data_IF_306794072897
#
_entry.id   IF_306794072897
#
_cell.length_a   1.000
_cell.length_b   1.000
_cell.length_c   1.000
_cell.angle_alpha   90.00
_cell.angle_beta   90.00
_cell.angle_gamma   90.00
#
_symmetry.space_group_name_H-M   'P 1'
#
loop_
_entity.id
_entity.type
_entity.pdbx_description
1 polymer ?
#
# COMPACT_ATOMS: atom_id res chain seq x y z
N UNK A 1 37.20 11.27 5.17
CA UNK A 1 35.45 11.00 4.15
C UNK A 1 34.74 10.15 5.52
N UNK A 2 33.70 11.27 5.85
CA UNK A 2 32.61 10.19 6.11
C UNK A 2 32.18 9.10 5.83
N UNK A 3 32.56 7.87 6.38
CA UNK A 3 32.25 6.68 5.78
C UNK A 3 30.87 6.67 6.12
N UNK A 4 29.65 6.68 5.14
CA UNK A 4 28.39 6.38 5.37
C UNK A 4 27.74 5.37 6.00
N UNK A 5 26.93 4.86 6.52
CA UNK A 5 26.33 3.64 7.26
C UNK A 5 26.24 2.11 6.03
N UNK A 6 26.99 1.18 6.42
CA UNK A 6 26.94 -0.29 5.36
C UNK A 6 25.36 -0.54 5.44
N UNK A 7 24.81 -0.21 6.28
CA UNK A 7 22.80 -0.75 6.29
C UNK A 7 22.59 0.47 5.30
N UNK A 8 22.99 1.69 5.27
CA UNK A 8 21.90 2.89 4.13
C UNK A 8 22.40 2.77 2.74
N UNK A 9 23.67 2.14 2.96
CA UNK A 9 24.20 1.38 1.52
C UNK A 9 23.56 0.65 1.03
N UNK A 10 23.08 -0.14 1.83
CA UNK A 10 22.98 -1.55 1.35
C UNK A 10 21.13 -1.79 0.93
N UNK A 11 20.53 -0.69 2.05
CA UNK A 11 18.85 -0.56 0.86
C UNK A 11 18.92 0.54 -0.01
N UNK A 12 20.05 1.64 0.24
CA UNK A 12 19.60 2.37 -1.13
C UNK A 12 20.27 2.12 -2.68
N UNK A 13 21.83 1.33 -2.25
CA UNK A 13 22.36 1.14 -3.46
C UNK A 13 22.04 -0.49 -3.68
N UNK A 14 21.18 -1.24 -2.99
CA UNK A 14 21.06 -2.62 -3.15
C UNK A 14 22.25 -3.68 -3.15
N UNK A 15 23.27 -2.67 -2.51
CA UNK A 15 24.82 -3.83 -2.16
C UNK A 15 24.46 -4.91 -2.19
N UNK A 16 25.73 -6.24 -2.53
CA UNK A 16 25.68 -7.24 -1.71
C UNK A 16 26.51 -7.37 -0.54
N UNK A 17 26.39 -7.96 0.26
CA UNK A 17 27.47 -8.43 1.45
C UNK A 17 29.12 -8.55 1.49
N UNK A 18 29.02 -9.25 -0.12
CA UNK A 18 30.13 -9.45 -0.29
C UNK A 18 31.20 -7.76 -0.63
N UNK A 19 30.19 -7.14 -1.38
CA UNK A 19 30.18 -5.71 -2.02
C UNK A 19 30.89 -4.75 -0.71
N UNK A 20 29.99 -4.76 0.14
CA UNK A 20 30.23 -4.01 1.34
C UNK A 20 31.39 -4.55 2.28
N UNK A 21 31.41 -5.91 2.23
CA UNK A 21 32.73 -5.78 2.95
C UNK A 21 34.01 -5.78 2.23
N UNK A 22 34.24 -5.20 1.42
CA UNK A 22 35.39 -4.71 -0.03
C UNK A 22 35.39 -2.99 0.77
N UNK A 23 34.02 -2.20 0.51
CA UNK A 23 34.37 -1.07 0.45
C UNK A 23 34.75 -0.46 2.41
N UNK A 24 34.03 -1.73 2.93
CA UNK A 24 34.00 -1.64 4.80
C UNK A 24 35.44 -2.08 4.95
N UNK A 25 36.12 -3.01 4.74
CA UNK A 25 37.13 -3.72 5.15
C UNK A 25 36.77 -4.48 6.71
N UNK A 26 35.43 -4.82 6.56
CA UNK A 26 34.68 -5.67 7.34
C UNK A 26 33.74 -6.92 6.88
N UNK A 27 34.02 -8.00 7.80
CA UNK A 27 33.88 -9.46 7.57
C UNK A 27 32.52 -9.04 6.88
N UNK A 28 31.93 -10.02 5.71
CA UNK A 28 30.41 -9.76 5.39
C UNK A 28 29.24 -10.18 6.70
N UNK A 29 29.88 -11.42 7.38
CA UNK A 29 28.84 -12.17 8.58
C UNK A 29 28.71 -10.95 9.48
N UNK A 30 29.54 -9.80 9.69
CA UNK A 30 29.69 -8.84 10.67
C UNK A 30 29.19 -7.50 10.16
N UNK A 31 29.10 -7.63 8.84
CA UNK A 31 28.09 -6.46 7.90
C UNK A 31 26.28 -6.99 8.01
N UNK A 32 25.95 -7.82 7.76
CA UNK A 32 25.12 -8.63 7.86
C UNK A 32 24.46 -8.65 9.33
N UNK A 33 25.09 -8.65 10.29
CA UNK A 33 24.98 -8.47 11.72
C UNK A 33 24.35 -7.07 11.77
N UNK A 34 25.39 -5.74 11.85
CA UNK A 34 25.00 -4.69 12.09
C UNK A 34 24.06 -4.26 10.80
N UNK A 35 23.49 -4.65 9.80
CA UNK A 35 22.43 -4.03 9.09
C UNK A 35 21.04 -4.90 9.48
N UNK A 36 21.21 -6.01 10.04
CA UNK A 36 19.89 -6.42 10.48
C UNK A 36 19.79 -5.81 11.86
N UNK A 37 20.46 -5.41 12.63
CA UNK A 37 20.28 -4.27 14.04
C UNK A 37 19.87 -2.96 13.66
N UNK A 38 20.22 -2.53 12.90
CA UNK A 38 20.16 -1.56 12.54
C UNK A 38 18.77 -1.26 11.54
N UNK A 39 18.56 -2.11 11.09
CA UNK A 39 17.12 -2.32 10.28
C UNK A 39 15.91 -2.41 11.62
N UNK A 40 16.14 -3.66 12.58
CA UNK A 40 15.54 -3.44 13.84
C UNK A 40 15.06 -2.76 14.33
N UNK A 41 16.35 -1.61 14.88
CA UNK A 41 16.31 -0.15 15.77
C UNK A 41 15.21 0.80 14.61
N UNK A 42 15.80 0.74 13.70
CA UNK A 42 14.85 1.58 12.59
C UNK A 42 13.12 1.61 12.71
N UNK A 43 12.87 0.65 12.78
CA UNK A 43 11.27 -0.16 12.92
C UNK A 43 11.03 -0.07 14.15
N UNK A 44 12.19 -0.67 15.48
CA UNK A 44 11.53 -0.38 16.87
C UNK A 44 11.11 1.12 17.49
N UNK A 45 12.06 2.37 16.71
CA UNK A 45 12.36 3.50 17.38
C UNK A 45 11.55 4.76 16.70
N UNK A 46 11.09 4.22 15.48
CA UNK A 46 10.63 4.78 14.47
C UNK A 46 9.17 4.58 13.93
N UNK A 47 8.83 3.64 14.32
CA UNK A 47 7.65 2.84 14.11
C UNK A 47 6.38 3.72 14.47
N UNK A 48 6.63 3.92 15.90
CA UNK A 48 5.16 5.16 16.45
C UNK A 48 4.98 6.46 15.84
N UNK A 49 6.14 6.92 15.50
CA UNK A 49 6.39 8.03 14.18
C UNK A 49 5.60 8.16 13.36
N UNK A 50 6.32 7.07 12.26
CA UNK A 50 5.99 6.93 10.85
C UNK A 50 4.37 6.04 10.47
N UNK A 51 4.14 5.16 11.59
CA UNK A 51 2.88 4.51 11.51
C UNK A 51 2.47 5.45 13.30
N UNK A 52 1.70 6.47 13.29
CA UNK A 52 0.65 6.33 14.31
C UNK A 52 -0.19 5.55 14.43
N UNK A 53 -0.95 5.33 15.70
CA UNK A 53 -2.36 4.28 16.08
C UNK A 53 -3.52 5.52 14.92
N UNK A 54 -4.16 4.92 14.89
CA UNK A 54 -5.49 5.44 14.15
C UNK A 54 -6.46 5.56 14.97
N UNK A 55 -6.97 6.75 14.89
CA UNK A 55 -7.88 7.49 16.07
C UNK A 55 -8.78 8.36 14.98
N UNK A 56 -10.30 8.68 15.28
CA UNK A 56 -10.95 9.20 14.64
C UNK A 56 -10.85 10.41 13.55
N UNK A 57 -9.96 11.80 14.14
CA UNK A 57 -9.47 12.66 13.49
C UNK A 57 -8.46 12.13 12.45
N UNK A 58 -7.66 11.49 12.52
CA UNK A 58 -6.66 11.05 11.75
C UNK A 58 -7.43 10.28 10.49
N UNK A 59 -8.87 9.20 10.41
CA UNK A 59 -9.43 9.09 9.65
C UNK A 59 -9.92 9.92 8.83
N UNK A 60 -10.61 11.41 9.39
CA UNK A 60 -11.35 12.38 9.12
C UNK A 60 -10.14 13.16 7.92
N UNK A 61 -8.82 13.80 8.62
CA UNK A 61 -8.11 13.86 7.82
C UNK A 61 -7.20 13.30 6.33
N UNK A 62 -7.14 11.73 6.41
CA UNK A 62 -6.81 11.18 5.40
C UNK A 62 -8.05 11.26 4.76
N UNK A 63 -9.40 11.21 5.15
CA UNK A 63 -10.45 11.41 3.77
C UNK A 63 -10.40 12.87 3.05
N UNK A 64 -10.51 13.51 4.16
CA UNK A 64 -10.31 14.92 3.26
C UNK A 64 -9.10 14.97 2.63
N UNK A 65 -8.00 14.54 2.59
CA UNK A 65 -7.03 15.00 1.59
C UNK A 65 -7.00 14.18 0.38
N UNK A 66 -7.23 13.09 0.53
CA UNK A 66 -8.14 12.19 -0.39
C UNK A 66 -9.33 12.69 -1.55
N UNK A 67 -10.53 13.60 -0.62
CA UNK A 67 -11.10 13.97 -1.93
C UNK A 67 -10.43 15.11 -2.12
N UNK A 68 -9.94 16.08 -1.59
CA UNK A 68 -9.05 17.18 -2.01
C UNK A 68 -8.16 16.81 -3.76
N UNK A 69 -7.56 16.00 -3.36
CA UNK A 69 -5.92 15.60 -4.17
C UNK A 69 -7.03 14.91 -5.45
N UNK A 70 -8.05 13.65 -5.23
CA UNK A 70 -8.30 12.36 -5.95
C UNK A 70 -9.55 12.92 -6.34
N UNK A 71 -10.61 13.83 -5.78
CA UNK A 71 -12.04 13.85 -5.89
C UNK A 71 -12.97 12.60 -5.36
N UNK A 72 -12.35 11.17 -4.76
CA UNK A 72 -12.70 10.14 -4.27
C UNK A 72 -13.26 10.41 -2.78
N UNK A 73 -14.69 10.95 -2.33
CA UNK A 73 -15.33 11.02 -0.92
C UNK A 73 -15.32 9.79 0.02
N UNK A 74 -14.86 10.20 1.29
CA UNK A 74 -14.39 9.22 2.30
C UNK A 74 -13.71 8.03 2.29
N UNK A 75 -12.69 8.49 1.52
CA UNK A 75 -11.37 7.32 1.59
C UNK A 75 -10.70 7.10 2.44
N UNK A 76 -10.58 6.12 3.03
CA UNK A 76 -9.65 6.39 4.33
C UNK A 76 -7.95 5.18 3.66
N UNK A 77 -7.68 5.34 2.23
CA UNK A 77 -6.56 4.72 2.27
C UNK A 77 -6.92 3.93 0.50
N UNK A 78 -5.83 3.97 0.00
CA UNK A 78 -5.43 3.10 -1.21
C UNK A 78 -4.83 1.64 -0.76
N UNK A 79 -5.25 0.67 -1.05
CA UNK A 79 -5.36 -0.70 -0.29
C UNK A 79 -4.36 -1.13 -1.60
N UNK A 80 -3.34 -2.00 -2.04
CA UNK A 80 -2.72 -2.95 -2.71
C UNK A 80 -1.47 -3.99 -1.98
N UNK A 81 -1.52 -5.11 -2.17
CA UNK A 81 -0.16 -5.91 -2.46
C UNK A 81 0.38 -6.19 -3.47
N UNK A 82 2.13 -5.92 -3.06
CA UNK A 82 2.94 -6.12 -3.74
C UNK A 82 4.07 -6.99 -3.81
N UNK A 83 4.68 -7.77 -4.62
CA UNK A 83 5.71 -9.18 -4.39
C UNK A 83 6.70 -8.18 -4.27
N UNK A 84 7.79 -9.01 -2.94
CA UNK A 84 8.83 -8.54 -2.90
C UNK A 84 10.06 -9.69 -2.96
N UNK A 85 10.64 -9.74 -4.29
CA UNK A 85 11.51 -10.86 -4.10
C UNK A 85 12.64 -11.31 -3.46
N UNK A 86 12.49 -12.84 -3.03
CA UNK A 86 13.27 -13.49 -2.29
C UNK A 86 14.39 -14.65 -3.21
N UNK A 87 15.94 -14.58 -2.64
CA UNK A 87 16.14 -15.77 -3.21
C UNK A 87 15.88 -17.06 -2.18
N UNK A 88 15.69 -17.91 -2.91
CA UNK A 88 15.10 -19.52 -1.91
C UNK A 88 14.92 -19.43 -0.53
N UNK A 89 14.18 -18.94 0.12
CA UNK A 89 14.55 -19.13 1.63
C UNK A 89 14.77 -20.80 2.13
N UNK A 90 15.84 -20.76 2.99
CA UNK A 90 16.16 -22.22 3.37
C UNK A 90 15.39 -22.99 4.07
N UNK A 91 15.24 -24.22 3.38
CA UNK A 91 13.83 -25.13 3.95
C UNK A 91 12.33 -24.64 3.81
N UNK A 92 11.92 -23.72 2.68
CA UNK A 92 10.80 -23.29 2.37
C UNK A 92 9.66 -24.24 1.57
N UNK A 93 10.31 -24.90 0.90
CA UNK A 93 9.93 -25.81 -0.01
C UNK A 93 9.03 -24.80 -0.73
N UNK A 94 7.62 -25.04 -1.28
CA UNK A 94 7.11 -24.06 -2.20
C UNK A 94 6.40 -23.12 -1.85
N UNK A 95 6.38 -22.50 -0.72
CA UNK A 95 5.66 -21.65 -0.03
C UNK A 95 5.32 -20.05 -0.07
N UNK A 96 6.52 -19.72 -0.23
CA UNK A 96 6.92 -18.79 -1.03
C UNK A 96 7.25 -18.45 -2.57
N UNK A 97 6.89 -19.81 -3.00
CA UNK A 97 6.80 -20.07 -4.73
C UNK A 97 5.96 -19.17 -4.93
N UNK A 98 5.51 -18.29 -5.76
CA UNK A 98 4.81 -17.29 -6.46
C UNK A 98 3.99 -18.42 -8.02
N UNK A 99 2.84 -17.55 -8.54
CA UNK A 99 2.18 -18.58 -9.56
C UNK A 99 3.62 -17.83 -11.03
N UNK A 100 4.42 -16.75 -11.09
CA UNK A 100 5.21 -16.45 -11.68
C UNK A 100 6.31 -17.24 -11.40
N UNK A 101 6.72 -18.36 -11.06
CA UNK A 101 7.83 -19.16 -10.68
C UNK A 101 8.85 -18.57 -10.06
N UNK A 102 8.78 -17.49 -9.33
CA UNK A 102 10.26 -17.23 -8.17
C UNK A 102 9.55 -16.90 -6.91
N UNK A 103 10.48 -16.73 -6.05
CA UNK A 103 10.38 -16.58 -4.42
C UNK A 103 10.12 -15.42 -3.93
N UNK A 104 8.93 -14.88 -3.57
CA UNK A 104 8.45 -13.87 -2.96
C UNK A 104 7.86 -14.01 -1.42
N UNK A 105 7.78 -12.90 -0.79
CA UNK A 105 6.85 -12.26 0.01
C UNK A 105 6.00 -11.08 -0.24
N UNK A 106 4.48 -11.11 0.27
CA UNK A 106 3.58 -10.06 0.06
C UNK A 106 4.01 -8.94 1.48
N UNK A 107 4.28 -7.91 0.73
CA UNK A 107 3.94 -6.70 1.21
C UNK A 107 2.45 -5.98 0.80
N UNK A 108 1.85 -5.96 2.04
CA UNK A 108 0.38 -5.28 2.02
C UNK A 108 0.34 -4.13 2.44
N UNK A 109 -0.20 -2.93 1.95
CA UNK A 109 -0.09 -1.90 2.64
C UNK A 109 -1.69 -1.04 1.84
N UNK A 110 -1.41 0.00 3.02
CA UNK A 110 -3.08 0.71 2.86
C UNK A 110 -1.84 2.44 2.75
N UNK A 111 -1.94 3.31 2.18
CA UNK A 111 -1.60 4.43 1.26
C UNK A 111 -2.44 5.74 2.04
N UNK A 112 -1.86 6.92 2.13
CA UNK A 112 -2.47 8.05 2.22
C UNK A 112 -2.16 8.93 0.84
N UNK A 113 -3.36 9.91 0.99
CA UNK A 113 -3.55 10.55 -0.20
C UNK A 113 -1.71 11.33 -0.46
N UNK A 114 -1.09 11.53 0.67
CA UNK A 114 0.72 12.17 0.63
C UNK A 114 1.82 11.10 0.26
N UNK A 115 1.11 9.49 -0.19
CA UNK A 115 1.41 8.80 -0.92
C UNK A 115 2.43 8.09 1.11
N UNK A 116 2.51 8.44 1.98
CA UNK A 116 2.88 7.64 3.54
C UNK A 116 2.06 6.42 3.64
N UNK A 117 2.74 5.24 3.99
CA UNK A 117 2.17 4.11 4.22
C UNK A 117 1.43 4.66 5.50
N UNK A 118 0.22 4.40 5.49
CA UNK A 118 -0.50 4.26 6.89
C UNK A 118 -0.66 2.83 8.03
N UNK A 119 -0.56 1.91 7.11
CA UNK A 119 -0.66 0.46 7.48
C UNK A 119 0.37 -0.50 6.66
N UNK A 120 1.41 -1.53 7.30
CA UNK A 120 1.51 -2.39 6.48
C UNK A 120 1.57 -4.39 7.03
N UNK A 121 1.22 -4.80 6.59
CA UNK A 121 1.49 -6.00 7.05
C UNK A 121 2.20 -7.37 5.49
N UNK A 122 3.37 -7.51 6.12
CA UNK A 122 4.83 -8.32 5.70
C UNK A 122 5.02 -9.23 6.11
N UNK A 123 5.12 -10.35 4.99
CA UNK A 123 5.14 -11.77 5.64
C UNK A 123 4.27 -12.63 4.94
N UNK A 124 3.26 -12.67 4.43
CA UNK A 124 2.17 -13.34 3.81
C UNK A 124 3.36 -13.99 2.55
N UNK A 125 2.43 -15.55 2.20
CA UNK A 125 3.09 -16.14 1.17
C UNK A 125 2.80 -16.04 0.21
N UNK A 126 3.26 -15.81 -1.26
CA UNK A 126 3.95 -15.35 -1.96
C UNK A 126 2.72 -16.25 -3.05
N UNK A 127 1.44 -17.20 -2.32
CA UNK A 127 0.62 -17.73 -3.44
C UNK A 127 -0.61 -17.21 -2.39
N UNK A 128 -0.68 -16.73 -1.97
CA UNK A 128 -2.07 -15.99 -1.69
C UNK A 128 -2.67 -14.75 -2.18
N UNK A 129 -4.04 -14.44 -2.06
CA UNK A 129 -4.76 -13.39 -2.73
C UNK A 129 -4.54 -12.38 -2.17
N UNK A 130 -4.73 -10.91 -2.89
CA UNK A 130 -4.65 -9.77 -2.32
C UNK A 130 -5.79 -9.61 -0.70
N UNK A 131 -6.95 -9.84 -1.78
CA UNK A 131 -8.50 -10.21 -0.48
C UNK A 131 -8.35 -10.81 0.72
N UNK A 132 -7.47 -12.26 0.88
CA UNK A 132 -7.35 -13.26 1.24
C UNK A 132 -6.30 -12.86 3.07
N UNK A 133 -4.91 -12.05 2.06
CA UNK A 133 -4.23 -11.10 3.05
C UNK A 133 -4.71 -10.41 3.90
N UNK A 134 -5.34 -9.34 2.90
CA UNK A 134 -6.04 -8.15 3.67
C UNK A 134 -7.12 -8.49 4.76
N UNK A 135 -8.03 -9.51 4.18
CA UNK A 135 -9.02 -10.31 5.55
C UNK A 135 -8.07 -10.65 6.73
N UNK A 136 -6.98 -11.01 6.31
CA UNK A 136 -6.50 -11.78 7.58
C UNK A 136 -5.29 -10.81 8.30
N UNK A 137 -5.43 -9.61 7.68
CA UNK A 137 -4.76 -8.60 8.65
C UNK A 137 -5.12 -8.44 9.83
N UNK A 138 -4.19 -7.48 10.44
CA UNK A 138 -4.59 -7.26 11.54
C UNK A 138 -5.40 -5.60 11.98
N UNK A 139 -5.54 -4.50 10.66
CA UNK A 139 -6.00 -3.62 10.00
C UNK A 139 -7.93 -4.39 9.77
N UNK A 140 -8.00 -5.09 9.36
CA UNK A 140 -9.60 -5.40 9.02
C UNK A 140 -9.55 -6.41 10.44
N UNK A 141 -8.92 -6.97 10.93
CA UNK A 141 -9.58 -7.62 12.13
C UNK A 141 -9.88 -6.72 13.47
N UNK A 142 -9.09 -5.79 13.19
CA UNK A 142 -9.16 -4.59 14.17
C UNK A 142 -10.80 -3.47 14.06
N UNK A 143 -10.49 -3.24 12.82
CA UNK A 143 -11.73 -2.46 12.34
C UNK A 143 -13.21 -3.63 12.32
N UNK A 144 -13.52 -5.00 12.24
CA UNK A 144 -13.74 -6.07 12.06
C UNK A 144 -14.45 -6.46 14.10
N UNK A 145 -13.37 -6.07 15.16
CA UNK A 145 -14.01 -6.49 16.25
C UNK A 145 -14.14 -5.01 16.85
N UNK A 146 -14.25 -3.49 16.01
CA UNK A 146 -14.70 -2.30 16.48
C UNK A 146 -12.96 -1.83 17.06
N UNK A 147 -11.65 -2.83 17.81
CA UNK A 147 -10.29 -2.36 17.93
C UNK A 147 -9.83 -0.94 17.33
N UNK A 148 -10.26 -0.96 15.86
CA UNK A 148 -9.86 0.02 15.22
C UNK A 148 -11.37 0.68 14.73
N UNK A 149 -11.32 1.45 15.78
CA UNK A 149 -12.93 2.63 15.09
C UNK A 149 -12.48 3.20 13.67
N UNK A 150 -13.73 3.11 12.73
CA UNK A 150 -13.64 3.83 11.54
C UNK A 150 -14.56 4.95 11.90
N UNK A 151 -14.77 6.06 11.54
CA UNK A 151 -15.64 7.23 12.12
C UNK A 151 -17.19 6.51 11.23
N UNK A 152 -18.11 7.79 11.87
CA UNK A 152 -19.20 7.02 11.66
C UNK A 152 -19.91 7.98 9.76
N UNK A 153 -20.79 7.06 9.78
CA UNK A 153 -21.19 6.89 8.08
C UNK A 153 -21.41 8.98 8.18
N UNK A 154 -20.66 8.97 7.34
CA UNK A 154 -21.03 10.98 6.90
C UNK A 154 -21.55 10.67 5.13
N UNK A 155 -22.56 12.02 4.98
CA UNK A 155 -22.98 12.34 3.97
C UNK A 155 -22.01 12.80 2.88
N UNK A 156 -22.19 12.43 1.85
CA UNK A 156 -21.20 12.53 0.61
C UNK A 156 -20.85 14.28 0.58
N UNK A 157 -19.52 15.13 -0.32
CA UNK A 157 -19.96 16.24 0.35
C UNK A 157 -20.77 16.64 -1.32
N UNK A 158 -21.51 17.92 -0.80
CA UNK A 158 -22.55 18.64 -1.30
C UNK A 158 -23.77 17.56 -1.74
N UNK A 159 -24.01 16.86 -0.81
CA UNK A 159 -25.06 15.83 -0.51
C UNK A 159 -25.77 15.39 0.54
N UNK A 160 -26.21 16.49 1.09
CA UNK A 160 -26.72 17.19 2.65
C UNK A 160 -27.80 16.22 2.78
N UNK A 161 -28.84 16.17 1.70
CA UNK A 161 -30.12 15.41 1.45
C UNK A 161 -29.95 13.38 1.49
N UNK A 162 -29.01 13.19 1.12
CA UNK A 162 -28.49 11.94 0.48
C UNK A 162 -28.77 10.68 1.75
N UNK A 163 -28.40 10.09 1.53
CA UNK A 163 -28.17 8.97 2.58
C UNK A 163 -27.35 9.02 2.94
N UNK A 164 -26.65 8.79 4.48
CA UNK A 164 -25.13 8.51 5.00
C UNK A 164 -24.21 7.39 4.82
N UNK A 165 -23.15 7.91 3.97
CA UNK A 165 -22.06 6.35 3.30
C UNK A 165 -20.83 6.16 4.37
N UNK A 166 -20.25 5.50 4.21
CA UNK A 166 -19.69 4.89 5.29
C UNK A 166 -18.35 5.25 4.67
N UNK A 167 -17.25 4.89 5.56
CA UNK A 167 -15.93 5.49 4.92
C UNK A 167 -14.81 4.04 4.67
N UNK A 168 -14.56 4.22 3.11
CA UNK A 168 -14.12 3.26 2.71
C UNK A 168 -12.41 3.41 2.39
N UNK A 169 -11.84 2.07 2.05
CA UNK A 169 -10.40 1.95 1.16
C UNK A 169 -10.85 1.53 -0.07
N UNK A 170 -9.80 2.10 -1.06
CA UNK A 170 -10.21 1.96 -2.73
C UNK A 170 -8.94 0.61 -2.98
N UNK A 171 -9.45 -0.53 -3.48
CA UNK A 171 -8.83 -1.60 -3.57
C UNK A 171 -9.17 -1.80 -5.24
N UNK A 172 -8.20 -2.86 -5.79
CA UNK A 172 -8.30 -3.54 -7.12
C UNK A 172 -9.25 -4.34 -7.14
N UNK A 173 -8.84 -5.12 -8.38
CA UNK A 173 -10.05 -5.96 -9.05
C UNK A 173 -9.55 -7.47 -8.24
N UNK A 174 -8.57 -7.49 -7.49
CA UNK A 174 -8.01 -8.60 -6.89
C UNK A 174 -9.07 -8.70 -5.33
N UNK A 175 -9.20 -7.53 -4.70
CA UNK A 175 -10.13 -7.37 -3.79
C UNK A 175 -11.45 -7.89 -3.67
N UNK A 176 -12.11 -8.38 -2.58
CA UNK A 176 -13.50 -8.48 -2.86
C UNK A 176 -14.09 -6.98 -2.50
N UNK A 177 -15.78 -6.55 -2.90
CA UNK A 177 -16.15 -5.76 -2.88
C UNK A 177 -16.92 -5.63 -0.89
N UNK A 178 -16.79 -4.84 -0.25
CA UNK A 178 -17.57 -5.11 0.76
C UNK A 178 -17.83 -3.38 1.71
N UNK A 179 -17.98 -3.20 3.15
CA UNK A 179 -18.23 -2.34 3.63
C UNK A 179 -17.52 -1.26 3.61
N UNK A 180 -15.70 -1.90 3.62
CA UNK A 180 -14.75 -1.50 4.13
C UNK A 180 -13.94 -0.99 2.60
N UNK A 181 -13.88 -2.14 2.02
CA UNK A 181 -12.76 -2.16 0.97
C UNK A 181 -14.13 -1.71 -0.39
N UNK A 182 -13.53 -0.60 -1.43
CA UNK A 182 -14.35 -0.25 -2.92
C UNK A 182 -13.70 -0.98 -3.56
N UNK A 183 -14.15 -1.30 -4.83
CA UNK A 183 -13.35 -2.20 -6.34
C UNK A 183 -14.18 -1.72 -7.61
N UNK A 184 -13.87 -1.76 -8.70
CA UNK A 184 -14.11 -1.23 -9.86
C UNK A 184 -15.12 -2.38 -10.30
N UNK A 185 -16.23 -2.04 -11.05
CA UNK A 185 -17.25 -2.55 -11.80
C UNK A 185 -16.36 -3.40 -12.72
N UNK A 186 -16.87 -5.08 -12.56
CA UNK A 186 -15.93 -5.92 -13.35
C UNK A 186 -16.86 -6.40 -14.69
N UNK A 187 -16.70 -5.35 -15.61
CA UNK A 187 -17.47 -5.64 -16.91
C UNK A 187 -15.91 -5.34 -18.11
N UNK A 188 -16.78 -5.70 -19.06
CA UNK A 188 -16.24 -4.86 -20.41
C UNK A 188 -17.19 -4.04 -20.89
N UNK A 189 -18.61 -3.87 -20.85
CA UNK A 189 -19.93 -3.40 -21.15
C UNK A 189 -19.92 -2.16 -20.13
N UNK A 190 -19.16 -1.41 -19.67
CA UNK A 190 -19.64 -0.56 -18.77
C UNK A 190 -20.35 0.93 -18.91
N UNK A 191 -21.67 0.92 -18.43
CA UNK A 191 -22.18 2.00 -18.57
C UNK A 191 -21.52 3.49 -18.16
N UNK A 192 -21.77 4.24 -18.42
CA UNK A 192 -21.06 5.74 -19.16
C UNK A 192 -20.49 6.31 -17.27
N UNK A 193 -21.66 5.71 -16.40
CA UNK A 193 -22.06 6.12 -15.08
C UNK A 193 -20.99 5.03 -14.72
N UNK A 194 -20.89 3.78 -14.67
CA UNK A 194 -19.88 2.50 -14.21
C UNK A 194 -18.25 2.86 -14.81
N UNK A 195 -17.91 3.53 -15.63
CA UNK A 195 -17.05 3.93 -16.15
C UNK A 195 -16.69 5.54 -15.57
N UNK A 196 -17.24 6.17 -15.72
CA UNK A 196 -17.05 7.41 -14.62
C UNK A 196 -16.20 6.65 -13.11
N UNK A 197 -17.21 6.08 -12.53
CA UNK A 197 -16.86 5.21 -11.09
C UNK A 197 -15.61 4.61 -11.15
N UNK A 198 -15.29 3.64 -12.14
CA UNK A 198 -14.20 3.06 -11.80
C UNK A 198 -12.56 4.31 -12.26
N UNK A 199 -12.89 5.00 -13.13
CA UNK A 199 -11.97 6.03 -13.82
C UNK A 199 -11.70 6.53 -12.31
N UNK A 200 -12.52 7.47 -11.27
CA UNK A 200 -12.49 8.11 -10.21
C UNK A 200 -11.79 7.15 -9.18
N UNK A 201 -12.19 5.81 -9.14
CA UNK A 201 -11.69 4.78 -8.02
C UNK A 201 -9.90 4.65 -8.50
N UNK A 202 -10.11 4.26 -9.94
CA UNK A 202 -8.47 4.71 -10.41
C UNK A 202 -7.49 5.40 -10.11
N UNK A 203 -8.19 6.79 -10.46
CA UNK A 203 -7.29 8.05 -9.82
C UNK A 203 -7.34 7.95 -8.65
N UNK A 204 -7.60 7.59 -7.41
CA UNK A 204 -7.69 7.53 -5.98
C UNK A 204 -6.63 6.22 -5.48
N UNK A 205 -6.74 5.38 -6.46
CA UNK A 205 -5.53 3.96 -6.35
C UNK A 205 -4.93 4.06 -6.86
N UNK A 206 -4.24 5.37 -7.79
CA UNK A 206 -2.90 5.24 -8.27
C UNK A 206 -1.77 5.46 -7.29
N UNK A 207 -2.53 6.21 -6.04
CA UNK A 207 -1.50 6.79 -4.96
C UNK A 207 -1.16 5.56 -4.48
N UNK A 208 -1.25 4.42 -3.92
CA UNK A 208 -0.40 2.81 -3.60
C UNK A 208 0.26 2.64 -4.34
N UNK A 209 0.33 2.46 -6.00
CA UNK A 209 0.83 2.39 -6.94
C UNK A 209 2.28 3.17 -6.84
N UNK A 210 1.72 4.47 -6.85
CA UNK A 210 2.83 5.55 -6.81
C UNK A 210 3.63 5.16 -5.23
N UNK A 211 3.32 4.97 -4.29
CA UNK A 211 3.79 5.29 -3.49
C UNK A 211 5.43 3.68 -3.18
N UNK A 212 4.46 2.71 -3.77
CA UNK A 212 5.30 1.15 -4.16
C UNK A 212 6.56 1.84 -4.83
N UNK A 213 6.01 2.58 -6.22
CA UNK A 213 7.16 3.00 -7.13
C UNK A 213 8.04 3.68 -6.53
N UNK A 214 8.03 5.24 -5.88
CA UNK A 214 9.07 5.64 -4.55
C UNK A 214 9.38 4.79 -3.82
N UNK A 215 8.80 4.09 -3.30
CA UNK A 215 9.69 2.65 -2.67
C UNK A 215 10.73 2.12 -2.98
N UNK A 216 10.80 1.48 -4.13
CA UNK A 216 11.40 0.85 -4.82
C UNK A 216 12.78 1.29 -5.49
N UNK A 217 12.42 2.82 -6.26
CA UNK A 217 13.05 3.30 -7.21
C UNK A 217 14.21 4.31 -5.47
N UNK A 218 13.52 4.86 -4.75
CA UNK A 218 14.52 5.17 -3.69
C UNK A 218 15.47 4.15 -2.84
N UNK A 219 15.03 2.41 -2.60
CA UNK A 219 15.67 1.98 -1.94
C UNK A 219 15.96 0.76 -3.13
N UNK A 220 17.03 0.65 -3.26
CA UNK A 220 17.43 0.12 -4.74
C UNK A 220 17.36 -1.29 -4.02
N UNK A 221 17.77 -1.45 -2.84
CA UNK A 221 17.33 -2.86 -2.56
C UNK A 221 16.81 -4.33 -3.00
N UNK A 222 15.65 -3.23 -3.39
CA UNK A 222 14.06 -4.20 -3.95
C UNK A 222 13.82 -4.09 -5.48
N UNK A 223 15.00 -3.52 -6.14
CA UNK A 223 14.91 -3.52 -7.37
C UNK A 223 16.09 -5.45 -7.92
N UNK A 224 16.04 -6.28 -6.81
CA UNK A 224 16.88 -6.96 -6.47
C UNK A 224 16.38 -8.33 -5.90
N UNK A 225 16.44 -9.12 -5.73
CA UNK A 225 16.41 -10.33 -5.22
C UNK A 225 16.34 -10.27 -3.94
N UNK A 226 16.20 -10.41 -2.48
CA UNK A 226 16.75 -10.54 -1.08
C UNK A 226 17.26 -11.80 -0.81
N UNK A 227 18.54 -11.66 -0.62
CA UNK A 227 19.19 -12.46 -0.20
C UNK A 227 19.67 -13.03 1.21
N UNK A 228 18.60 -13.27 1.40
CA UNK A 228 18.58 -13.14 3.04
C UNK A 228 17.24 -14.17 3.58
N UNK A 229 17.27 -14.71 4.82
CA UNK A 229 16.10 -15.58 5.63
C UNK A 229 15.10 -14.59 5.83
N UNK A 230 13.85 -15.24 5.76
CA UNK A 230 12.45 -14.64 5.60
C UNK A 230 11.98 -13.68 6.76
N UNK A 231 12.93 -13.63 8.05
CA UNK A 231 12.85 -12.77 9.24
C UNK A 231 13.60 -11.65 8.70
N UNK A 232 14.64 -11.74 8.69
CA UNK A 232 15.49 -11.16 8.14
C UNK A 232 14.73 -9.94 6.81
N UNK A 233 14.48 -10.58 5.67
CA UNK A 233 13.21 -10.07 4.66
C UNK A 233 12.25 -8.87 5.43
N UNK A 234 11.81 -9.37 6.32
CA UNK A 234 10.71 -8.46 6.53
C UNK A 234 11.44 -7.89 7.69
N UNK A 235 12.61 -7.46 8.51
CA UNK A 235 12.95 -6.28 8.94
C UNK A 235 13.27 -5.18 8.05
N UNK A 236 13.82 -5.78 6.92
CA UNK A 236 14.37 -4.91 5.71
C UNK A 236 12.95 -4.25 5.13
N UNK A 237 12.18 -4.64 5.09
CA UNK A 237 10.59 -4.06 4.11
C UNK A 237 10.43 -3.08 4.97
N UNK A 238 9.97 -3.75 6.95
CA UNK A 238 9.59 -2.85 7.67
C UNK A 238 10.24 -1.76 7.78
N UNK A 239 11.71 -1.62 7.28
CA UNK A 239 12.80 -0.59 8.17
C UNK A 239 12.84 0.40 6.72
N UNK A 240 12.46 -0.47 5.56
CA UNK A 240 12.54 0.44 4.36
C UNK A 240 11.33 1.76 4.24
N UNK A 241 9.89 0.93 4.51
CA UNK A 241 8.73 1.76 4.96
C UNK A 241 9.01 2.47 5.96
N UNK A 242 9.29 2.51 7.17
CA UNK A 242 9.53 3.75 7.98
C UNK A 242 10.28 4.78 7.42
N UNK A 243 11.14 4.15 6.82
CA UNK A 243 12.40 5.49 6.03
C UNK A 243 11.60 6.29 5.03
N UNK A 244 10.53 5.28 4.43
CA UNK A 244 10.21 6.06 3.51
C UNK A 244 9.18 7.11 4.25
N UNK A 245 8.42 6.84 4.80
CA UNK A 245 7.40 7.75 5.59
C UNK A 245 8.19 8.73 6.54
N UNK A 246 9.40 8.23 7.11
CA UNK A 246 9.93 9.28 7.74
C UNK A 246 10.50 10.46 6.83
N UNK A 247 11.29 10.48 5.32
CA UNK A 247 11.22 11.02 4.48
C UNK A 247 10.53 11.77 4.44
N UNK A 248 9.35 10.99 3.53
CA UNK A 248 8.44 11.82 2.96
C UNK A 248 7.51 12.88 4.22
N UNK A 249 7.46 12.43 5.35
CA UNK A 249 7.30 13.44 6.66
C UNK A 249 8.38 14.76 6.53
N UNK A 250 9.47 15.07 6.68
CA UNK A 250 10.60 15.34 6.53
C UNK A 250 10.64 16.18 5.68
N UNK A 251 10.42 15.47 3.97
CA UNK A 251 11.01 16.40 3.04
C UNK A 251 9.82 16.65 1.95
N UNK A 252 8.31 16.37 2.41
CA UNK A 252 7.56 16.66 1.49
C UNK A 252 7.31 15.87 0.54
N UNK A 253 6.34 16.29 -0.95
CA UNK A 253 6.00 15.67 -1.66
C UNK A 253 6.64 16.26 -3.11
N UNK A 254 7.70 15.86 -3.56
CA UNK A 254 8.47 16.13 -4.72
C UNK A 254 7.44 15.40 -5.74
N UNK A 255 7.29 16.45 -7.52
CA UNK A 255 6.60 15.80 -8.44
C UNK A 255 7.76 15.17 -9.11
N UNK A 256 8.76 14.52 -8.88
CA UNK A 256 9.57 13.77 -9.58
C UNK A 256 9.46 12.49 -8.81
N UNK A 257 9.02 12.22 -7.96
CA UNK A 257 9.08 11.30 -7.46
C UNK A 257 7.61 10.20 -7.77
N UNK A 258 6.87 11.49 -8.52
CA UNK A 258 5.60 10.33 -8.89
C UNK A 258 5.85 9.98 -10.35
N UNK A 259 6.96 10.16 -10.83
CA UNK A 259 7.17 9.98 -12.25
C UNK A 259 8.03 8.26 -12.40
N UNK A 260 8.20 8.19 -11.45
CA UNK A 260 9.19 6.67 -11.57
C UNK A 260 8.06 5.02 -11.35
N UNK A 261 7.95 4.18 -12.10
CA UNK A 261 7.22 2.97 -12.42
C UNK A 261 8.07 2.05 -11.37
N UNK A 262 6.65 1.68 -10.93
CA UNK A 262 6.83 0.18 -9.72
C UNK A 262 7.09 -0.70 -10.48
N UNK A 263 8.31 -1.09 -9.58
CA UNK A 263 9.14 -2.37 -10.30
C UNK A 263 8.30 -3.77 -9.56
N UNK A 264 7.49 -3.63 -8.62
CA UNK A 264 7.55 -4.29 -7.76
C UNK A 264 6.36 -5.33 -9.19
N UNK A 265 6.15 -5.96 -8.73
CA UNK A 265 4.67 -7.28 -9.18
C UNK A 265 3.47 -6.94 -8.42
N UNK A 266 2.31 -7.07 -9.22
CA UNK A 266 1.02 -7.36 -8.58
C UNK A 266 0.77 -8.51 -8.34
N UNK A 267 -0.44 -8.91 -7.39
CA UNK A 267 -0.96 -9.91 -6.71
C UNK A 267 -1.72 -10.54 -7.68
N UNK A 268 -1.66 -11.35 -8.54
CA UNK A 268 -2.86 -11.77 -9.29
C UNK A 268 -4.18 -12.10 -8.95
N UNK A 269 -4.95 -11.21 -9.56
CA UNK A 269 -6.54 -11.46 -8.98
C UNK A 269 -6.89 -12.84 -8.93
N UNK A 270 -7.88 -13.11 -8.07
CA UNK A 270 -8.66 -14.46 -7.33
C UNK A 270 -10.01 -13.78 -7.93
N UNK A 271 -11.18 -14.15 -8.35
CA UNK A 271 -12.34 -13.99 -8.50
C UNK A 271 -13.09 -13.95 -7.09
N UNK A 272 -13.13 -13.11 -6.37
CA UNK A 272 -13.84 -12.84 -4.76
C UNK A 272 -15.30 -12.56 -5.45
N UNK A 273 -16.17 -13.12 -4.38
CA UNK A 273 -17.61 -12.67 -4.17
C UNK A 273 -18.01 -10.84 -3.40
N UNK A 274 -18.54 -10.17 -3.88
CA UNK A 274 -18.90 -8.84 -3.04
C UNK A 274 -20.34 -9.56 -1.92
N UNK A 275 -20.13 -7.80 -0.89
CA UNK A 275 -21.39 -8.17 0.17
C UNK A 275 -22.32 -7.32 -0.68
N UNK A 276 -23.60 -7.66 -0.85
CA UNK A 276 -24.55 -6.57 -1.23
C UNK A 276 -24.35 -5.49 -0.57
N UNK A 277 -24.52 -4.83 0.59
CA UNK A 277 -24.04 -3.40 1.23
C UNK A 277 -22.34 -2.91 0.67
N UNK A 278 -21.79 -3.79 0.20
CA UNK A 278 -21.16 -3.01 -0.45
C UNK A 278 -21.01 -2.80 -2.25
N UNK A 279 -21.76 -3.46 -3.22
CA UNK A 279 -22.06 -3.02 -3.55
C UNK A 279 -23.24 -2.41 -3.86
N UNK A 280 -24.03 -1.13 -2.81
CA UNK A 280 -25.07 -0.81 -2.69
C UNK A 280 -23.75 0.79 -2.64
N UNK A 281 -23.29 0.36 -1.70
CA UNK A 281 -22.26 1.72 -1.14
C UNK A 281 -21.32 1.82 -2.35
N UNK A 282 -21.24 1.13 -3.53
CA UNK A 282 -20.45 1.57 -4.82
C UNK A 282 -21.33 1.91 -5.55
N UNK A 283 -22.54 1.33 -5.80
CA UNK A 283 -23.50 1.99 -6.55
C UNK A 283 -24.00 3.26 -6.15
N UNK A 284 -24.24 3.53 -4.97
CA UNK A 284 -24.60 4.79 -4.80
C UNK A 284 -23.46 5.87 -4.67
N UNK A 285 -22.21 5.86 -4.81
CA UNK A 285 -20.89 6.46 -4.95
C UNK A 285 -21.07 6.69 -6.56
N UNK A 286 -21.02 5.72 -7.38
CA UNK A 286 -21.30 5.95 -8.75
C UNK A 286 -22.69 6.74 -9.58
N UNK A 287 -23.54 6.80 -8.61
CA UNK A 287 -25.00 8.14 -8.99
C UNK A 287 -24.43 9.00 -8.66
N UNK A 288 -23.74 9.33 -7.33
CA UNK A 288 -22.90 10.57 -6.79
C UNK A 288 -22.12 11.41 -7.75
N UNK A 289 -21.06 10.62 -8.14
CA UNK A 289 -20.36 11.28 -9.34
C UNK A 289 -20.99 11.53 -10.69
N UNK A 290 -22.09 10.87 -10.87
CA UNK A 290 -23.14 11.55 -12.36
C UNK A 290 -23.93 12.81 -11.58
N UNK A 291 -24.55 12.91 -10.04
CA UNK A 291 -24.94 13.76 -9.95
C UNK A 291 -24.19 15.55 -10.13
N UNK A 292 -24.88 16.35 -9.89
CA UNK A 292 -24.72 17.68 -10.13
C UNK A 292 -23.90 18.07 -8.94
N UNK A 293 -24.13 17.49 -7.63
CA UNK A 293 -23.50 17.43 -6.12
C UNK A 293 -21.53 16.94 -7.10
N UNK A 294 -21.86 15.79 -7.44
CA UNK A 294 -20.41 15.03 -7.15
C UNK A 294 -19.62 14.93 -8.76
N UNK A 295 -20.58 15.39 -9.42
CA UNK A 295 -19.76 15.76 -10.96
C UNK A 295 -18.29 16.25 -10.63
N UNK A 296 -17.93 16.18 -11.74
CA UNK A 296 -16.41 17.08 -11.62
C UNK A 296 -16.07 17.38 -13.16
N UNK A 297 -15.60 18.93 -13.36
CA UNK A 297 -15.83 18.81 -15.68
C UNK A 297 -15.34 18.55 -16.41
N UNK A 298 -14.02 17.63 -15.92
CA UNK A 298 -13.32 16.89 -16.43
C UNK A 298 -13.47 15.08 -16.58
N UNK A 299 -14.36 14.92 -16.35
CA UNK A 299 -14.69 13.10 -16.23
C UNK A 299 -15.08 12.83 -17.57
N UNK A 300 -16.17 13.43 -17.78
CA UNK A 300 -16.73 12.86 -19.10
C UNK A 300 -15.00 12.87 -20.45
N UNK A 301 -14.44 13.84 -20.59
CA UNK A 301 -13.32 13.53 -21.15
C UNK A 301 -12.40 12.08 -21.27
N UNK A 302 -12.34 11.10 -20.36
CA UNK A 302 -11.36 10.55 -19.81
C UNK A 302 -12.57 9.29 -19.78
N UNK A 303 -13.41 9.03 -20.53
CA UNK A 303 -14.10 7.36 -20.71
C UNK A 303 -14.40 7.18 -21.59
#
# INVERSE_FOLDING_TARGET
>A
MSKRSPSLLYLARGSSFVDLEEDYLIGASTIRSIVKETCTAIWQLCKNACFPAFNEERWLEIASEFYRKTQFPNCLGAVDGKHIRLKMPPNSGSNYFNYKSYFSTVLMAVVDADYCFTFIDVGAYGKHSDSNIFKNSNLEKGISSGSIPLPNNHNLPNDENGNPMPFVFVGDEAFAVSNHVMRPYPDRNLSPKQRIFNYRLSRARRIVENAFGILSNKWAIFQRSLNVDMKFAITIIKAACTLHNFVRKRDGIHFEDTLYSCTFEDIPPVGVRGTDTGIETRNYMANYFTSPQGSVPWQYNQI
#
